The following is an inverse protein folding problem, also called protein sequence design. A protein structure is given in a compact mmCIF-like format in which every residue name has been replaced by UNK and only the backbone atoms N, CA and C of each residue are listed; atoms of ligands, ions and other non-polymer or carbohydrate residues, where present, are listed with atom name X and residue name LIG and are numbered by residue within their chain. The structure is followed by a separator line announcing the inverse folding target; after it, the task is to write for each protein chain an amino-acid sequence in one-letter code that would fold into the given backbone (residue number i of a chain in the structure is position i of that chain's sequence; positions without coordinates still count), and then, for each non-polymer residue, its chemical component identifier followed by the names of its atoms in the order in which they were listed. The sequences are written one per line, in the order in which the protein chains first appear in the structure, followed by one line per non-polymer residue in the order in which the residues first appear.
data_IF_380941150776
#
_entry.id   IF_380941150776
#
_cell.length_a   1.000
_cell.length_b   1.000
_cell.length_c   1.000
_cell.angle_alpha   90.00
_cell.angle_beta   90.00
_cell.angle_gamma   90.00
#
_symmetry.space_group_name_H-M   'P 1'
#
loop_
_entity.id
_entity.type
_entity.pdbx_description
1 polymer ?
#
# COMPACT_ATOMS: atom_id res chain seq x y z
N UNK A 1 7.58 10.28 -4.53
CA UNK A 1 7.36 9.40 -5.08
C UNK A 1 8.22 9.09 -6.71
N UNK A 2 9.00 9.75 -6.85
CA UNK A 2 9.39 9.94 -8.68
C UNK A 2 9.80 8.51 -9.00
N UNK A 3 9.41 7.64 -9.10
CA UNK A 3 10.34 5.93 -9.42
C UNK A 3 10.67 5.73 -7.77
N UNK A 4 10.13 4.96 -7.38
CA UNK A 4 10.28 3.87 -6.25
C UNK A 4 10.78 2.87 -6.84
N UNK A 5 12.10 2.71 -7.73
CA UNK A 5 12.19 0.91 -7.97
C UNK A 5 12.74 0.35 -6.67
N UNK A 6 12.32 -0.63 -6.37
CA UNK A 6 12.95 -1.40 -5.63
C UNK A 6 14.06 -1.79 -5.82
N UNK A 7 15.17 -2.26 -5.09
CA UNK A 7 16.56 -2.64 -5.19
C UNK A 7 16.74 -4.00 -4.85
N UNK A 8 16.06 -4.79 -3.80
CA UNK A 8 16.08 -6.28 -3.88
C UNK A 8 15.21 -6.97 -4.21
N UNK A 9 13.84 -6.50 -4.31
CA UNK A 9 12.54 -7.27 -4.46
C UNK A 9 12.14 -7.04 -5.68
N UNK A 10 10.91 -8.04 -6.61
CA UNK A 10 10.11 -7.55 -7.12
C UNK A 10 8.98 -7.83 -6.81
N UNK A 11 8.07 -7.03 -7.52
CA UNK A 11 6.67 -7.09 -7.25
C UNK A 11 5.80 -7.73 -8.02
N UNK A 12 5.20 -9.03 -7.56
CA UNK A 12 4.41 -10.13 -8.62
C UNK A 12 2.87 -9.60 -8.53
N UNK A 13 1.97 -9.27 -8.97
CA UNK A 13 0.95 -9.05 -9.57
C UNK A 13 0.44 -10.20 -10.09
N UNK A 14 -1.06 -10.64 -9.49
CA UNK A 14 -1.67 -11.69 -9.67
C UNK A 14 -3.17 -12.02 -10.31
N UNK A 15 -3.28 -12.72 -11.11
CA UNK A 15 -4.49 -12.91 -11.33
C UNK A 15 -4.81 -14.44 -11.42
N UNK A 16 -5.87 -14.51 -10.57
CA UNK A 16 -5.81 -15.80 -9.94
C UNK A 16 -7.38 -16.50 -11.04
N UNK A 17 -7.05 -17.59 -11.62
CA UNK A 17 -8.44 -18.41 -12.12
C UNK A 17 -8.87 -19.28 -11.56
N UNK A 18 -9.80 -19.51 -10.91
CA UNK A 18 -10.89 -20.50 -10.36
C UNK A 18 -11.88 -20.92 -10.92
N UNK A 19 -12.06 -22.15 -11.67
CA UNK A 19 -13.10 -22.34 -12.18
C UNK A 19 -13.47 -23.60 -12.09
N UNK A 20 -14.50 -24.31 -11.52
CA UNK A 20 -15.11 -25.55 -11.06
C UNK A 20 -15.01 -26.69 -12.51
N UNK A 21 -14.15 -27.56 -12.62
CA UNK A 21 -14.06 -28.52 -13.39
C UNK A 21 -13.91 -30.01 -12.93
N UNK A 22 -15.20 -30.83 -13.17
CA UNK A 22 -15.33 -32.13 -12.87
C UNK A 22 -14.33 -33.31 -13.69
N UNK A 23 -13.34 -32.77 -14.46
CA UNK A 23 -12.73 -33.55 -14.87
C UNK A 23 -11.01 -33.71 -13.99
N UNK A 24 -10.81 -32.31 -13.44
CA UNK A 24 -10.03 -32.02 -12.75
C UNK A 24 -9.73 -32.97 -11.45
N UNK A 25 -8.76 -33.64 -10.67
CA UNK A 25 -8.71 -34.48 -9.96
C UNK A 25 -9.14 -34.08 -8.75
N UNK A 26 -8.58 -32.52 -8.18
CA UNK A 26 -9.55 -32.12 -6.91
C UNK A 26 -11.03 -30.83 -7.23
N UNK A 27 -11.78 -31.38 -8.72
CA UNK A 27 -13.26 -30.98 -8.86
C UNK A 27 -13.14 -29.33 -9.21
N UNK A 28 -11.56 -28.75 -9.52
CA UNK A 28 -11.75 -27.11 -9.91
C UNK A 28 -9.90 -27.33 -11.10
N UNK A 29 -10.30 -26.49 -11.98
CA UNK A 29 -9.06 -25.57 -12.98
C UNK A 29 -8.83 -24.42 -12.01
N UNK A 30 -7.48 -24.28 -11.87
CA UNK A 30 -6.92 -23.53 -10.74
C UNK A 30 -5.55 -23.07 -11.91
N UNK A 31 -5.24 -21.84 -12.30
CA UNK A 31 -4.12 -21.26 -12.63
C UNK A 31 -4.35 -19.63 -12.85
N UNK A 32 -2.83 -19.27 -12.54
CA UNK A 32 -2.45 -17.78 -12.27
C UNK A 32 -1.98 -17.18 -13.48
N UNK A 33 -2.23 -15.97 -13.73
CA UNK A 33 -1.47 -15.19 -14.57
C UNK A 33 -0.41 -14.53 -13.67
N UNK A 34 0.72 -13.89 -13.92
CA UNK A 34 1.54 -13.18 -13.22
C UNK A 34 2.43 -12.13 -13.65
N UNK A 35 2.48 -10.36 -13.53
CA UNK A 35 3.21 -9.74 -13.76
C UNK A 35 4.10 -9.46 -12.80
N UNK A 36 5.10 -9.42 -13.47
CA UNK A 36 6.62 -9.33 -12.22
C UNK A 36 7.14 -7.87 -12.65
N UNK A 37 7.34 -6.73 -11.54
CA UNK A 37 7.99 -5.38 -12.07
C UNK A 37 8.67 -4.61 -10.61
N UNK A 38 9.83 -4.29 -11.05
CA UNK A 38 10.78 -3.36 -9.93
C UNK A 38 9.97 -2.25 -9.14
N UNK A 39 8.80 -1.69 -10.22
CA UNK A 39 7.97 -0.52 -10.12
C UNK A 39 6.33 -1.01 -8.93
N UNK A 40 6.59 -0.10 -8.36
CA UNK A 40 5.27 -0.30 -7.22
C UNK A 40 3.63 0.25 -7.78
N UNK A 41 3.92 -0.03 -9.22
CA UNK A 41 2.75 0.56 -9.55
C UNK A 41 1.33 0.05 -9.69
N UNK A 42 0.90 -0.60 -8.63
CA UNK A 42 0.24 -1.66 -8.24
C UNK A 42 -1.59 -1.29 -9.13
N UNK A 43 -1.66 0.25 -9.27
CA UNK A 43 -2.56 0.39 -10.22
C UNK A 43 -2.87 -0.06 -11.33
N UNK A 44 -2.05 0.54 -12.13
CA UNK A 44 -1.57 0.32 -13.07
C UNK A 44 -1.63 -1.57 -13.83
N UNK A 45 -0.74 -2.00 -13.35
CA UNK A 45 -0.32 -3.70 -13.42
C UNK A 45 -1.60 -4.46 -12.95
N UNK A 46 -2.21 -4.35 -12.05
CA UNK A 46 -3.77 -4.82 -11.57
C UNK A 46 -4.63 -4.34 -13.12
N UNK A 47 -4.82 -3.24 -13.54
CA UNK A 47 -5.56 -3.02 -14.46
C UNK A 47 -5.19 -3.72 -15.68
N UNK A 48 -3.84 -3.97 -15.78
CA UNK A 48 -3.36 -4.41 -17.09
C UNK A 48 -3.64 -5.76 -17.17
N UNK A 49 -3.48 -6.67 -16.02
CA UNK A 49 -3.63 -7.97 -16.05
C UNK A 49 -5.47 -8.23 -15.91
N UNK A 50 -6.04 -7.29 -15.72
CA UNK A 50 -7.87 -6.88 -15.72
C UNK A 50 -7.52 -7.20 -17.67
N UNK A 51 -7.16 -6.63 -18.20
CA UNK A 51 -7.23 -6.56 -19.56
C UNK A 51 -6.56 -8.16 -19.85
N UNK A 52 -5.63 -8.14 -19.92
CA UNK A 52 -4.47 -9.65 -20.41
C UNK A 52 -4.93 -11.01 -19.91
N UNK A 53 -5.37 -10.82 -18.55
CA UNK A 53 -6.20 -12.75 -17.97
C UNK A 53 -7.08 -12.94 -18.65
N UNK A 54 -8.19 -12.52 -19.10
CA UNK A 54 -9.27 -12.77 -19.73
C UNK A 54 -9.03 -13.67 -20.89
N UNK A 55 -8.08 -13.00 -21.90
CA UNK A 55 -7.67 -13.23 -23.05
C UNK A 55 -6.56 -14.34 -23.57
N UNK A 56 -5.57 -14.00 -22.11
CA UNK A 56 -5.31 -15.12 -22.05
C UNK A 56 -5.67 -16.80 -21.60
N UNK A 57 -6.64 -16.44 -20.70
CA UNK A 57 -7.67 -17.77 -20.85
C UNK A 57 -8.17 -18.35 -22.17
N UNK A 58 -9.02 -17.76 -22.65
CA UNK A 58 -9.41 -18.09 -23.91
C UNK A 58 -8.09 -18.20 -25.23
N UNK A 59 -7.49 -17.23 -25.72
CA UNK A 59 -6.33 -17.08 -26.88
C UNK A 59 -5.08 -18.16 -26.16
N UNK A 60 -4.75 -18.15 -25.39
CA UNK A 60 -3.53 -18.68 -24.61
C UNK A 60 -1.89 -18.01 -24.70
N UNK A 61 -1.23 -18.93 -25.27
CA UNK A 61 0.35 -18.42 -25.64
C UNK A 61 0.56 -17.18 -26.75
N UNK A 62 -0.29 -17.13 -27.37
CA UNK A 62 -0.25 -16.36 -28.88
C UNK A 62 -0.69 -14.83 -28.24
N UNK A 63 -1.39 -14.79 -27.57
CA UNK A 63 -1.98 -13.29 -27.02
C UNK A 63 -1.05 -13.15 -26.13
N UNK A 64 0.00 -13.74 -25.02
CA UNK A 64 1.11 -13.08 -24.33
C UNK A 64 1.68 -12.64 -25.40
N UNK A 65 2.33 -13.45 -26.56
CA UNK A 65 3.38 -12.81 -27.44
C UNK A 65 2.84 -11.51 -27.78
N UNK A 66 1.87 -11.24 -28.32
CA UNK A 66 1.46 -9.79 -28.65
C UNK A 66 1.46 -8.96 -27.72
N UNK A 67 0.92 -9.29 -26.34
CA UNK A 67 1.41 -8.51 -25.08
C UNK A 67 2.80 -7.84 -25.05
N UNK A 68 3.60 -8.98 -25.07
CA UNK A 68 5.23 -8.55 -24.72
C UNK A 68 5.33 -7.45 -25.82
N UNK A 69 5.09 -7.52 -27.05
CA UNK A 69 5.34 -6.99 -28.34
C UNK A 69 4.97 -5.48 -28.44
N UNK A 70 3.42 -5.44 -27.99
CA UNK A 70 3.32 -4.19 -27.21
C UNK A 70 3.49 -3.05 -26.25
N UNK A 71 3.64 -4.45 -25.25
CA UNK A 71 4.93 -3.16 -23.82
C UNK A 71 6.20 -3.07 -23.75
N UNK A 72 7.06 -4.14 -25.21
CA UNK A 72 8.12 -3.55 -25.50
C UNK A 72 8.47 -2.38 -26.74
N UNK A 73 7.36 -1.50 -26.74
CA UNK A 73 7.53 -0.36 -27.50
C UNK A 73 6.45 0.82 -26.48
N UNK A 74 6.65 0.50 -25.34
CA UNK A 74 5.74 1.51 -24.34
C UNK A 74 7.25 2.51 -24.26
N UNK A 75 6.90 3.80 -24.19
CA UNK A 75 7.84 4.81 -23.86
C UNK A 75 8.58 4.69 -22.32
N UNK A 76 9.65 4.99 -21.81
CA UNK A 76 9.96 4.69 -20.71
C UNK A 76 9.16 5.49 -19.95
N UNK A 77 9.09 4.92 -18.07
CA UNK A 77 8.18 5.59 -17.15
C UNK A 77 9.14 6.99 -16.90
N UNK A 78 8.73 7.72 -16.97
CA UNK A 78 9.22 8.97 -16.98
C UNK A 78 8.79 10.01 -16.04
N UNK A 79 9.23 10.52 -15.13
CA UNK A 79 7.88 11.62 -13.84
C UNK A 79 8.02 12.37 -14.11
N UNK A 80 6.65 12.67 -14.39
CA UNK A 80 6.00 14.01 -14.28
C UNK A 80 5.42 13.97 -15.90
N UNK A 81 5.46 13.03 -16.71
CA UNK A 81 5.07 12.51 -18.03
C UNK A 81 3.88 11.95 -17.93
N UNK A 82 2.89 12.25 -18.98
CA UNK A 82 1.68 11.37 -18.83
C UNK A 82 2.40 10.57 -20.47
N UNK A 83 1.47 8.94 -20.11
CA UNK A 83 1.93 8.47 -20.97
C UNK A 83 0.72 7.56 -21.93
N UNK A 84 0.53 7.27 -22.78
CA UNK A 84 -0.34 6.29 -23.15
C UNK A 84 0.20 5.31 -23.91
N UNK A 85 -0.25 4.08 -23.24
CA UNK A 85 0.62 2.55 -23.32
C UNK A 85 -0.52 2.00 -23.97
N UNK A 86 -0.72 1.64 -24.86
CA UNK A 86 -1.59 0.93 -25.65
C UNK A 86 -1.41 -0.72 -25.61
N UNK A 87 -2.79 -1.59 -25.53
CA UNK A 87 -2.42 -3.21 -25.08
C UNK A 87 -3.59 -3.22 -25.08
N UNK A 88 -3.78 -4.58 -26.20
CA UNK A 88 -5.47 -5.34 -26.45
C UNK A 88 -6.16 -4.67 -26.83
N UNK A 89 -5.93 -3.87 -27.55
CA UNK A 89 -6.52 -3.06 -28.48
C UNK A 89 -7.31 -1.82 -27.85
N UNK A 90 -6.80 -1.61 -26.76
CA UNK A 90 -7.04 -0.45 -25.65
C UNK A 90 -6.01 0.34 -25.35
N UNK A 91 -6.14 1.93 -24.94
CA UNK A 91 -4.92 2.81 -25.02
C UNK A 91 -5.21 3.32 -23.27
N UNK A 92 -4.30 2.60 -22.32
CA UNK A 92 -4.04 3.03 -20.85
C UNK A 92 -3.37 4.37 -20.74
N UNK A 93 -4.02 5.54 -20.45
CA UNK A 93 -3.63 6.79 -20.20
C UNK A 93 -3.71 7.05 -19.19
N UNK A 94 -2.26 7.37 -18.45
CA UNK A 94 -1.52 7.23 -16.89
C UNK A 94 -0.69 8.06 -16.84
N UNK A 95 -0.32 8.84 -15.78
CA UNK A 95 0.52 9.82 -15.66
C UNK A 95 1.70 9.40 -14.37
N UNK A 96 2.82 8.85 -14.55
CA UNK A 96 3.90 8.81 -13.51
C UNK A 96 4.20 10.05 -12.74
N UNK A 97 3.72 9.47 -11.53
CA UNK A 97 4.16 10.69 -10.12
C UNK A 97 5.44 11.59 -10.07
N UNK A 98 5.61 12.32 -9.55
CA UNK A 98 6.90 13.40 -9.71
C UNK A 98 7.28 13.50 -8.45
N UNK A 99 8.26 14.17 -7.70
CA UNK A 99 8.54 14.53 -6.78
C UNK A 99 7.63 16.26 -6.17
N UNK A 100 7.51 16.40 -7.43
CA UNK A 100 7.09 18.18 -7.24
C UNK A 100 5.55 18.01 -7.10
N UNK A 101 4.58 16.79 -7.41
CA UNK A 101 3.61 16.64 -7.20
C UNK A 101 2.96 16.30 -6.04
N UNK A 102 1.80 17.88 -5.47
CA UNK A 102 1.06 17.64 -4.17
C UNK A 102 0.61 16.71 -4.49
N UNK A 103 0.37 15.90 -3.12
CA UNK A 103 -0.64 14.92 -2.67
C UNK A 103 -2.42 14.81 -2.93
N UNK A 104 -2.78 15.03 -4.31
CA UNK A 104 -4.05 14.99 -4.17
C UNK A 104 -3.54 16.00 -5.38
N UNK A 105 -3.20 16.34 -6.34
CA UNK A 105 -3.29 17.06 -7.46
C UNK A 105 -4.12 16.27 -8.39
N UNK A 106 -5.12 16.90 -9.02
CA UNK A 106 -6.22 15.88 -9.37
C UNK A 106 -5.76 15.74 -11.03
N UNK A 107 -6.32 14.11 -11.76
CA UNK A 107 -5.69 13.62 -12.66
C UNK A 107 -5.52 14.20 -13.60
N UNK A 108 -4.92 13.93 -14.34
CA UNK A 108 -4.28 14.12 -15.90
C UNK A 108 -5.08 15.13 -16.68
N UNK A 109 -4.68 16.03 -16.43
CA UNK A 109 -5.36 17.63 -17.58
C UNK A 109 -5.68 16.79 -19.07
N UNK A 110 -7.06 16.47 -19.06
CA UNK A 110 -7.30 16.12 -20.48
C UNK A 110 -6.34 16.84 -21.41
N UNK A 111 -5.74 16.58 -22.13
CA UNK A 111 -4.88 17.66 -23.41
C UNK A 111 -5.50 17.26 -24.30
N UNK A 112 -6.31 18.46 -24.80
CA UNK A 112 -6.97 18.56 -26.20
C UNK A 112 -6.48 17.20 -27.01
N UNK A 113 -7.43 16.35 -27.43
CA UNK A 113 -7.32 15.37 -28.52
C UNK A 113 -8.94 15.16 -28.79
N UNK A 114 -9.30 16.15 -29.23
CA UNK A 114 -10.59 15.43 -30.46
C UNK A 114 -9.67 14.59 -31.01
N UNK A 115 -10.47 13.66 -31.49
CA UNK A 115 -10.26 12.19 -32.17
C UNK A 115 -9.48 11.16 -32.09
N UNK A 116 -8.96 10.52 -30.99
CA UNK A 116 -8.61 9.30 -30.56
C UNK A 116 -10.26 8.58 -30.31
N UNK A 117 -10.39 7.66 -31.32
CA UNK A 117 -11.06 6.76 -31.09
C UNK A 117 -10.38 4.91 -31.06
N UNK A 118 -10.89 4.34 -30.31
CA UNK A 118 -11.76 4.47 -29.09
C UNK A 118 -10.79 5.67 -27.97
N UNK A 119 -12.11 6.00 -26.96
CA UNK A 119 -11.37 6.86 -26.28
C UNK A 119 -10.38 5.93 -24.93
N UNK A 120 -9.60 6.44 -24.67
CA UNK A 120 -8.44 6.28 -23.37
C UNK A 120 -9.14 5.66 -22.31
N UNK A 121 -8.59 4.35 -21.85
CA UNK A 121 -8.58 3.77 -20.34
C UNK A 121 -7.77 5.23 -19.80
N UNK A 122 -8.55 6.20 -18.72
CA UNK A 122 -8.00 6.83 -18.00
C UNK A 122 -7.96 6.65 -16.89
N UNK A 123 -6.39 6.38 -16.16
CA UNK A 123 -5.87 5.97 -14.83
C UNK A 123 -5.59 7.07 -13.73
N UNK A 124 -6.21 7.61 -12.79
CA UNK A 124 -5.98 8.41 -11.89
C UNK A 124 -4.67 8.74 -11.62
N UNK A 125 -3.85 8.06 -11.31
CA UNK A 125 -2.71 7.38 -10.61
C UNK A 125 -2.52 5.67 -10.96
N UNK A 126 -1.01 5.56 -11.09
CA UNK A 126 0.08 4.18 -11.21
C UNK A 126 -0.18 3.41 -9.68
N UNK A 127 -0.25 4.07 -8.28
CA UNK A 127 -0.38 3.79 -7.15
C UNK A 127 -1.82 3.59 -6.83
N UNK A 128 -2.90 3.71 -6.82
CA UNK A 128 -4.13 4.13 -6.59
C UNK A 128 -4.65 2.70 -5.55
N UNK A 129 -4.49 2.45 -4.34
CA UNK A 129 -4.96 1.59 -3.32
C UNK A 129 -5.96 2.47 -2.73
N UNK A 130 -7.28 1.62 -2.42
CA UNK A 130 -8.58 2.09 -2.20
C UNK A 130 -8.63 2.45 -0.67
N UNK A 131 -7.48 2.98 -0.16
CA UNK A 131 -7.00 3.31 1.45
C UNK A 131 -8.37 3.09 2.32
N UNK A 132 -9.30 3.95 2.17
CA UNK A 132 -10.74 4.14 2.90
C UNK A 132 -11.30 2.53 2.80
N UNK A 133 -11.47 1.93 1.33
CA UNK A 133 -11.92 0.92 1.44
C UNK A 133 -11.31 -0.37 2.30
N UNK A 134 -9.78 -0.53 2.76
CA UNK A 134 -8.95 -0.94 3.59
C UNK A 134 -9.40 -0.30 4.99
N UNK A 135 -8.81 0.36 5.13
CA UNK A 135 -8.90 0.94 6.55
C UNK A 135 -10.65 1.21 7.42
N UNK A 136 -11.84 1.34 6.44
CA UNK A 136 -12.93 1.26 6.87
C UNK A 136 -13.00 0.24 7.86
N UNK A 137 -12.82 -0.95 7.98
CA UNK A 137 -13.01 -1.37 9.17
C UNK A 137 -12.22 -1.69 10.46
N UNK A 138 -11.12 -0.66 10.10
CA UNK A 138 -10.02 -0.53 11.28
C UNK A 138 -10.12 1.06 11.61
N UNK A 139 -10.66 1.87 11.13
CA UNK A 139 -10.71 3.42 10.66
C UNK A 139 -10.42 4.14 12.26
N UNK A 140 -11.32 3.48 13.21
CA UNK A 140 -11.57 4.00 14.47
C UNK A 140 -10.22 3.68 15.48
N UNK A 141 -9.25 3.17 14.68
CA UNK A 141 -8.00 2.95 15.39
C UNK A 141 -6.50 2.99 14.14
N UNK A 142 -7.35 4.16 13.33
CA UNK A 142 -6.09 4.46 12.56
C UNK A 142 -4.84 4.99 12.80
N UNK A 143 -4.69 5.88 14.46
CA UNK A 143 -3.75 6.42 14.60
C UNK A 143 -2.63 5.53 15.57
N UNK A 144 -3.23 4.15 16.27
CA UNK A 144 -2.84 2.87 16.55
C UNK A 144 -2.28 2.56 15.74
N UNK A 145 -2.63 2.08 14.36
CA UNK A 145 -1.95 1.59 13.14
C UNK A 145 -0.37 2.32 12.78
N UNK A 146 -0.99 3.48 12.40
CA UNK A 146 0.00 4.79 12.03
C UNK A 146 1.51 4.54 13.06
N UNK A 147 1.23 4.66 14.53
CA UNK A 147 1.52 4.72 15.27
C UNK A 147 2.88 3.19 14.94
N UNK A 148 2.19 2.18 14.42
CA UNK A 148 2.92 0.97 15.31
C UNK A 148 3.90 0.80 13.22
N UNK A 149 3.25 1.52 12.37
CA UNK A 149 4.13 0.95 10.79
C UNK A 149 4.77 2.61 11.31
N UNK A 150 5.43 3.79 11.66
CA UNK A 150 6.04 4.79 12.09
C UNK A 150 7.27 3.99 12.86
N UNK A 151 6.54 3.27 14.15
CA UNK A 151 7.78 2.33 15.02
C UNK A 151 8.46 1.55 14.41
N UNK A 152 8.01 0.62 13.19
CA UNK A 152 8.37 0.03 12.45
C UNK A 152 7.92 -1.66 13.23
N UNK A 153 7.01 -1.36 14.33
CA UNK A 153 6.61 -2.31 14.92
C UNK A 153 6.16 -3.92 14.44
N UNK A 154 6.98 -5.10 14.81
CA UNK A 154 6.72 -6.33 13.83
C UNK A 154 5.33 -6.45 14.01
N UNK A 155 4.61 -6.82 12.88
CA UNK A 155 3.23 -7.19 12.85
C UNK A 155 2.44 -7.87 11.49
N UNK A 156 0.94 -8.79 11.97
CA UNK A 156 0.78 -9.93 11.30
C UNK A 156 -0.32 -9.55 10.79
N UNK A 157 -0.82 -9.55 9.45
CA UNK A 157 -2.01 -9.11 9.30
C UNK A 157 -2.93 -10.32 9.02
N UNK A 158 -3.65 -11.01 9.19
CA UNK A 158 -4.48 -12.15 9.05
C UNK A 158 -6.19 -11.79 7.98
N UNK A 159 -5.94 -12.46 6.69
CA UNK A 159 -6.98 -11.78 5.81
C UNK A 159 -7.97 -12.94 5.50
N UNK A 160 -9.11 -12.79 4.88
CA UNK A 160 -9.93 -13.72 4.04
C UNK A 160 -9.23 -14.75 2.92
N UNK A 161 -8.68 -13.58 1.63
CA UNK A 161 -8.11 -13.69 0.92
C UNK A 161 -6.56 -13.18 0.43
N UNK A 162 -6.01 -13.20 -0.18
CA UNK A 162 -4.86 -12.88 -0.54
C UNK A 162 -4.89 -11.51 -0.97
N UNK A 163 -5.80 -11.11 -2.15
CA UNK A 163 -6.09 -9.80 -2.50
C UNK A 163 -6.15 -9.24 -0.89
N UNK A 164 -7.15 -9.05 -0.04
CA UNK A 164 -7.59 -8.45 0.88
C UNK A 164 -6.15 -8.63 2.40
N UNK A 165 -5.63 -8.98 1.98
CA UNK A 165 -4.62 -9.57 2.72
C UNK A 165 -3.27 -8.79 2.12
N UNK A 166 -3.00 -8.54 1.15
CA UNK A 166 -2.46 -7.63 0.01
C UNK A 166 -2.56 -6.39 -0.20
N UNK A 167 -3.79 -5.97 -0.52
CA UNK A 167 -4.30 -4.85 -0.08
C UNK A 167 -4.27 -4.14 1.27
N UNK A 168 -4.49 -4.88 2.49
CA UNK A 168 -4.13 -3.77 3.75
C UNK A 168 -2.86 -3.68 4.14
N UNK A 169 -1.34 -4.67 3.55
CA UNK A 169 -0.47 -4.66 4.18
C UNK A 169 0.23 -3.62 3.42
N UNK A 170 -0.31 -3.22 1.77
CA UNK A 170 0.28 -2.29 1.23
C UNK A 170 -0.57 -0.93 1.67
N UNK A 171 -1.34 -0.67 2.06
CA UNK A 171 -2.36 0.26 2.46
C UNK A 171 -1.61 0.45 3.82
N UNK A 172 -1.23 -0.64 4.86
CA UNK A 172 -0.53 0.19 5.80
C UNK A 172 0.86 0.87 5.91
N UNK A 173 1.50 0.09 4.93
CA UNK A 173 3.11 0.82 4.69
C UNK A 173 2.93 1.93 4.11
N UNK A 174 1.82 2.26 3.38
CA UNK A 174 1.70 3.73 2.41
C UNK A 174 1.19 4.87 3.61
N UNK A 175 0.73 4.46 4.35
CA UNK A 175 -0.22 5.51 5.46
C UNK A 175 0.80 6.34 6.04
N UNK A 176 2.07 5.70 5.91
CA UNK A 176 2.99 6.48 6.44
C UNK A 176 4.13 7.34 5.45
N UNK A 177 3.23 7.81 3.98
CA UNK A 177 3.55 9.10 3.02
C UNK A 177 3.05 10.51 3.98
N UNK A 178 4.00 11.15 3.64
CA UNK A 178 5.46 11.21 2.53
C UNK A 178 6.45 10.24 3.06
N UNK A 179 6.85 9.96 4.21
CA UNK A 179 7.67 9.16 4.96
C UNK A 179 7.46 7.49 3.92
N UNK A 180 8.92 7.12 3.32
CA UNK A 180 9.06 5.79 3.00
C UNK A 180 9.04 4.74 4.48
N UNK A 181 8.47 3.81 4.02
CA UNK A 181 8.35 2.93 5.21
C UNK A 181 9.59 1.80 4.88
N UNK A 182 10.60 1.78 5.33
CA UNK A 182 11.80 1.30 5.46
C UNK A 182 12.16 0.07 6.15
N UNK A 183 10.65 -0.37 6.73
CA UNK A 183 10.94 -2.14 7.24
C UNK A 183 10.97 -3.06 6.10
N UNK A 184 11.09 -4.19 6.24
CA UNK A 184 10.60 -5.53 5.24
C UNK A 184 9.13 -5.51 5.26
N UNK A 185 8.52 -5.82 4.44
CA UNK A 185 6.95 -6.36 4.34
C UNK A 185 6.73 -7.21 2.89
N UNK A 186 5.81 -8.21 3.57
CA UNK A 186 5.21 -9.33 2.89
C UNK A 186 3.32 -8.92 2.31
N UNK A 187 3.34 -8.71 1.55
CA UNK A 187 2.04 -8.12 1.18
C UNK A 187 0.92 -9.62 1.36
N UNK A 188 1.88 -10.68 0.66
CA UNK A 188 0.83 -12.32 0.86
C UNK A 188 2.11 -13.06 1.11
N UNK A 189 2.24 -13.57 2.67
CA UNK A 189 3.15 -14.37 3.03
C UNK A 189 2.74 -15.91 2.82
N UNK A 190 3.44 -17.02 2.75
CA UNK A 190 2.69 -18.52 3.00
C UNK A 190 3.72 -19.44 3.12
N UNK A 191 3.50 -20.41 3.84
CA UNK A 191 4.30 -21.52 4.19
C UNK A 191 5.16 -22.03 3.12
N UNK A 192 5.67 -21.68 2.09
CA UNK A 192 6.48 -22.05 1.05
C UNK A 192 7.45 -21.30 0.86
N UNK A 193 7.40 -20.51 1.33
CA UNK A 193 8.14 -18.64 1.43
C UNK A 193 10.17 -19.73 2.36
N UNK A 194 11.04 -18.78 1.79
CA UNK A 194 12.07 -19.02 2.11
C UNK A 194 12.31 -19.66 3.82
N UNK A 195 12.17 -17.89 4.13
CA UNK A 195 12.11 -17.46 4.93
C UNK A 195 10.80 -17.74 6.58
N UNK A 196 9.96 -18.84 5.74
CA UNK A 196 9.28 -19.18 6.61
C UNK A 196 9.69 -19.76 8.45
N UNK A 197 10.42 -20.51 8.43
CA UNK A 197 11.77 -21.03 9.52
C UNK A 197 11.95 -20.30 10.11
N UNK A 198 12.16 -19.28 9.52
CA UNK A 198 12.79 -17.67 10.51
C UNK A 198 11.84 -17.05 11.17
N UNK A 199 10.79 -16.95 10.68
CA UNK A 199 9.22 -15.72 10.89
C UNK A 199 8.84 -16.83 11.61
N UNK A 200 8.42 -17.90 11.97
CA UNK A 200 7.74 -18.52 13.06
C UNK A 200 8.38 -19.20 14.06
N UNK A 201 9.89 -19.42 14.11
CA UNK A 201 11.00 -19.05 15.24
C UNK A 201 9.98 -18.73 16.50
N UNK A 202 10.20 -19.36 17.78
CA UNK A 202 9.95 -18.81 18.92
C UNK A 202 11.41 -18.12 19.70
N UNK A 203 12.48 -18.69 19.69
CA UNK A 203 13.94 -18.36 20.39
C UNK A 203 14.38 -17.25 19.90
N UNK A 204 13.57 -16.59 18.67
CA UNK A 204 13.73 -15.21 18.95
C UNK A 204 13.37 -14.13 18.52
N UNK A 205 13.02 -12.75 18.89
CA UNK A 205 12.33 -11.82 18.72
C UNK A 205 11.58 -11.47 16.98
N UNK A 206 10.73 -11.56 16.57
CA UNK A 206 10.20 -11.28 15.66
C UNK A 206 10.78 -9.98 14.52
N UNK A 207 11.32 -9.82 13.51
CA UNK A 207 11.71 -9.06 12.88
C UNK A 207 11.09 -7.97 12.56
N UNK A 208 11.72 -6.72 12.23
CA UNK A 208 10.77 -5.66 12.03
C UNK A 208 10.04 -5.97 10.89
N UNK A 209 8.79 -6.13 10.61
CA UNK A 209 8.42 -7.03 9.41
C UNK A 209 6.92 -7.09 8.96
N UNK A 210 6.33 -6.32 8.29
CA UNK A 210 4.75 -6.32 7.94
C UNK A 210 4.57 -7.56 7.24
N UNK A 211 3.99 -8.43 7.76
CA UNK A 211 3.77 -9.48 6.71
C UNK A 211 1.96 -10.53 6.91
N UNK A 212 1.49 -9.95 5.52
CA UNK A 212 0.20 -10.51 5.33
C UNK A 212 -0.07 -12.11 5.16
N UNK A 213 -0.95 -12.21 5.53
CA UNK A 213 -1.33 -14.19 5.75
C UNK A 213 -3.17 -14.17 5.30
N UNK A 214 -3.40 -15.57 5.13
CA UNK A 214 -5.00 -16.24 4.36
C UNK A 214 -5.24 -17.64 5.81
N UNK A 215 -4.02 -18.07 5.86
CA UNK A 215 -4.18 -19.68 6.12
C UNK A 215 -4.25 -19.65 7.80
N UNK A 216 -5.63 -20.11 8.65
CA UNK A 216 -5.88 -20.24 9.33
C UNK A 216 -4.55 -20.84 10.32
N UNK A 217 -3.75 -21.56 9.54
CA UNK A 217 -2.23 -22.25 10.27
C UNK A 217 -1.46 -21.79 10.76
N UNK A 218 -1.71 -20.18 10.55
CA UNK A 218 -0.44 -19.04 10.60
C UNK A 218 -1.03 -18.32 11.95
N UNK A 219 -1.87 -18.72 12.67
CA UNK A 219 -2.93 -17.85 13.78
C UNK A 219 -1.88 -18.93 14.92
N UNK A 220 -2.16 -20.34 14.75
CA UNK A 220 -1.34 -20.99 16.11
C UNK A 220 -0.13 -20.48 15.96
N UNK A 221 0.76 -20.79 14.78
CA UNK A 221 2.41 -20.09 14.38
C UNK A 221 2.72 -19.35 15.08
N UNK A 222 1.79 -18.30 14.82
CA UNK A 222 2.39 -16.46 14.74
C UNK A 222 1.56 -16.14 15.76
N UNK A 223 1.07 -16.60 16.75
CA UNK A 223 0.53 -16.10 17.83
C UNK A 223 1.34 -15.55 18.68
N UNK A 224 2.44 -15.61 19.12
CA UNK A 224 3.09 -15.06 19.52
C UNK A 224 4.01 -13.70 19.53
N UNK A 225 3.16 -13.27 18.12
CA UNK A 225 3.80 -11.93 18.04
C UNK A 225 2.69 -10.85 18.26
N UNK A 226 3.72 -9.71 18.45
CA UNK A 226 2.96 -8.75 19.40
C UNK A 226 1.75 -7.39 18.86
N UNK A 227 1.60 -7.76 17.39
CA UNK A 227 0.89 -7.19 16.91
C UNK A 227 0.31 -7.85 15.55
N UNK A 228 -1.34 -8.39 16.11
CA UNK A 228 -1.91 -9.24 15.18
C UNK A 228 -3.56 -8.54 15.11
N UNK A 229 -3.58 -8.16 13.26
CA UNK A 229 -4.78 -7.23 13.05
C UNK A 229 -5.23 -8.80 11.99
N UNK A 230 -6.61 -8.81 12.36
CA UNK A 230 -7.35 -10.02 11.73
C UNK A 230 -8.59 -8.55 11.27
N UNK A 231 -8.63 -9.26 9.63
CA UNK A 231 -9.80 -8.53 9.30
C UNK A 231 -10.60 -9.47 8.46
N UNK A 232 -11.75 -8.60 8.14
CA UNK A 232 -12.73 -9.87 8.15
C UNK A 232 -13.24 -9.63 6.67
N UNK A 233 -14.07 -10.73 6.03
CA UNK A 233 -14.68 -10.59 4.61
C UNK A 233 -15.31 -8.71 4.77
N UNK A 234 -15.10 -8.03 3.88
CA UNK A 234 -15.80 -6.85 3.57
C UNK A 234 -17.32 -6.61 3.07
N UNK A 235 -18.03 -6.50 3.92
CA UNK A 235 -19.77 -6.37 3.27
C UNK A 235 -19.77 -5.30 2.71
N UNK A 236 -20.45 -5.48 1.07
CA UNK A 236 -20.88 -5.27 0.40
C UNK A 236 -22.09 -4.32 0.36
N UNK A 237 -23.07 -4.22 1.90
CA UNK A 237 -24.07 -3.88 1.97
C UNK A 237 -24.07 -2.84 2.69
N UNK A 238 -24.86 -1.68 2.59
CA UNK A 238 -25.20 -0.37 2.84
C UNK A 238 -25.37 0.12 4.15
N UNK A 239 -25.17 -0.78 5.03
CA UNK A 239 -24.86 -0.95 6.50
C UNK A 239 -23.40 -0.09 6.84
N UNK A 240 -23.42 0.43 7.96
CA UNK A 240 -22.21 0.72 8.42
C UNK A 240 -20.97 -0.57 9.07
N UNK A 241 -20.13 -0.75 8.46
CA UNK A 241 -19.69 -1.97 9.17
C UNK A 241 -18.70 -1.77 10.26
N UNK A 242 -19.19 -3.15 11.04
CA UNK A 242 -19.26 -3.00 12.58
C UNK A 242 -17.46 -2.52 12.95
N UNK A 243 -17.80 -1.82 13.36
CA UNK A 243 -15.32 -1.19 13.53
C UNK A 243 -15.10 -2.73 14.62
N UNK A 244 -13.83 -2.95 13.91
CA UNK A 244 -13.34 -4.19 15.11
C UNK A 244 -12.88 -3.22 16.27
N UNK A 245 -12.49 -4.39 17.83
CA UNK A 245 -12.46 -4.22 18.86
C UNK A 245 -11.24 -4.42 19.00
N UNK A 246 -10.70 -3.70 19.48
CA UNK A 246 -8.72 -4.58 20.13
C UNK A 246 -8.99 -5.38 21.45
N UNK A 247 -7.89 -6.28 21.20
CA UNK A 247 -8.18 -7.20 22.37
C UNK A 247 -6.58 -7.67 22.81
N UNK A 248 -6.55 -8.00 24.16
CA UNK A 248 -5.16 -8.50 24.53
C UNK A 248 -4.92 -10.06 23.87
N UNK A 249 -3.97 -9.65 23.49
CA UNK A 249 -3.17 -11.29 22.75
C UNK A 249 -3.64 -12.42 23.31
N UNK A 250 -3.72 -12.64 24.77
CA UNK A 250 -3.96 -13.34 25.55
C UNK A 250 -5.08 -14.23 25.21
N UNK A 251 -6.56 -12.82 24.62
CA UNK A 251 -7.70 -13.15 24.08
C UNK A 251 -7.71 -14.24 22.78
N UNK A 252 -6.53 -14.12 22.56
CA UNK A 252 -6.37 -14.93 20.19
C UNK A 252 -6.36 -16.58 20.87
N UNK A 253 -7.86 -17.24 20.26
CA UNK A 253 -7.96 -18.71 20.29
C UNK A 253 -7.57 -18.55 18.78
N UNK A 254 -6.94 -20.37 19.24
CA UNK A 254 -5.98 -20.73 18.17
C UNK A 254 -7.60 -20.87 16.79
N UNK A 255 -8.77 -21.30 16.94
CA UNK A 255 -9.96 -21.38 16.51
C UNK A 255 -10.66 -19.77 16.28
N UNK A 256 -10.46 -18.97 16.55
CA UNK A 256 -11.12 -17.64 17.09
C UNK A 256 -11.14 -17.04 15.24
N UNK A 257 -12.33 -16.64 14.82
CA UNK A 257 -11.67 -16.41 12.86
C UNK A 257 -12.82 -14.65 13.25
N UNK A 258 -13.06 -14.21 14.38
CA UNK A 258 -13.76 -12.93 14.69
C UNK A 258 -12.44 -12.15 14.06
N UNK A 259 -13.23 -10.67 13.24
CA UNK A 259 -12.29 -9.97 13.24
C UNK A 259 -11.60 -9.04 14.69
N UNK A 260 -10.35 -8.33 14.18
CA UNK A 260 -10.06 -7.41 15.74
C UNK A 260 -8.30 -7.42 15.49
N UNK A 261 -8.12 -6.22 16.05
CA UNK A 261 -6.46 -6.44 16.53
C UNK A 261 -6.26 -6.95 18.31
N UNK A 262 -5.44 -7.63 18.14
CA UNK A 262 -4.79 -8.01 18.98
C UNK A 262 -3.14 -7.76 19.35
N UNK A 263 -3.50 -6.74 20.64
CA UNK A 263 -1.98 -6.14 20.62
C UNK A 263 -2.20 -5.64 22.50
N UNK A 264 -0.98 -5.59 23.19
CA UNK A 264 -0.96 -4.28 24.45
C UNK A 264 -0.01 -3.44 24.18
N UNK A 265 -0.19 -2.83 23.27
CA UNK A 265 0.48 -1.55 23.01
C UNK A 265 -0.98 -0.69 22.87
N UNK A 266 0.44 0.91 23.72
CA UNK A 266 -0.39 1.65 24.24
C UNK A 266 0.09 3.14 23.52
N UNK A 267 -1.31 3.62 22.78
CA UNK A 267 -0.80 4.53 21.75
C UNK A 267 -0.80 5.99 22.49
N UNK A 268 0.25 6.71 21.67
CA UNK A 268 0.65 8.24 21.75
C UNK A 268 -0.44 9.13 21.63
N UNK A 269 -1.04 8.71 20.36
CA UNK A 269 -2.26 9.51 19.64
C UNK A 269 -3.08 9.21 20.53
N UNK A 270 -4.05 10.08 20.46
CA UNK A 270 -5.33 9.96 20.68
C UNK A 270 -6.28 10.21 19.26
N UNK A 271 -7.57 9.19 19.38
CA UNK A 271 -8.35 9.48 18.36
C UNK A 271 -9.23 10.71 18.01
N UNK A 272 -8.78 11.06 16.75
CA UNK A 272 -9.72 12.41 15.86
C UNK A 272 -10.97 11.73 15.89
N UNK A 273 -11.78 11.68 16.67
CA UNK A 273 -13.12 11.77 16.51
C UNK A 273 -13.92 12.95 15.56
N UNK A 274 -13.28 13.69 15.23
CA UNK A 274 -13.71 14.33 14.05
C UNK A 274 -13.75 14.07 12.80
N UNK A 275 -12.26 13.72 12.32
CA UNK A 275 -11.70 13.05 10.94
C UNK A 275 -12.43 11.54 10.87
N UNK A 276 -12.90 10.71 11.87
CA UNK A 276 -13.53 9.62 11.81
C UNK A 276 -15.01 9.67 11.21
N UNK A 277 -15.58 10.46 12.35
CA UNK A 277 -17.19 10.86 11.96
C UNK A 277 -17.06 11.28 10.33
N UNK A 278 -16.35 12.23 10.08
CA UNK A 278 -16.30 12.62 8.58
C UNK A 278 -15.60 11.58 7.51
N UNK A 279 -15.06 10.62 7.88
CA UNK A 279 -14.49 10.26 6.70
C UNK A 279 -15.98 8.65 6.93
N UNK A 280 -16.40 8.26 7.92
CA UNK A 280 -18.00 7.43 8.06
C UNK A 280 -19.08 8.32 7.60
N UNK A 281 -19.34 9.31 7.47
CA UNK A 281 -20.24 9.88 6.65
C UNK A 281 -20.09 10.08 4.98
N UNK A 282 -19.04 10.23 4.95
CA UNK A 282 -18.62 10.15 3.38
C UNK A 282 -19.38 8.53 2.51
N UNK A 283 -18.69 8.10 3.32
CA UNK A 283 -19.13 6.16 2.92
C UNK A 283 -20.76 6.23 2.77
N UNK A 284 -21.53 7.06 3.80
CA UNK A 284 -22.93 6.39 3.48
C UNK A 284 -23.49 7.35 2.23
N UNK A 285 -23.42 7.89 1.25
CA UNK A 285 -23.65 9.31 0.76
C UNK A 285 -23.66 9.01 -0.61
N UNK A 286 -23.65 7.99 -1.01
CA UNK A 286 -23.33 7.30 -2.39
C UNK A 286 -23.27 5.67 -2.26
N UNK A 287 -25.27 5.18 -2.51
CA UNK A 287 -25.43 3.80 -3.52
C UNK A 287 -24.86 3.99 -4.71
N UNK A 288 -24.33 3.22 -5.69
CA UNK A 288 -24.65 2.88 -6.53
C UNK A 288 -25.54 2.97 -7.43
N UNK A 289 -25.51 3.92 -8.31
CA UNK A 289 -26.53 3.63 -9.47
C UNK A 289 -26.18 4.73 -10.48
N UNK A 290 -25.54 4.20 -11.69
CA UNK A 290 -25.83 4.40 -13.12
C UNK A 290 -24.29 6.03 -13.12
N UNK A 291 -23.18 4.97 -14.27
CA UNK A 291 -22.22 5.41 -15.20
C UNK A 291 -22.19 6.98 -14.84
N UNK A 292 -21.28 7.44 -13.71
CA UNK A 292 -20.60 8.75 -13.81
C UNK A 292 -19.57 8.09 -12.40
N UNK A 293 -18.63 7.33 -11.97
CA UNK A 293 -17.69 7.67 -11.18
C UNK A 293 -16.63 9.10 -10.94
N UNK A 294 -17.08 9.47 -9.93
CA UNK A 294 -16.94 11.08 -9.15
C UNK A 294 -15.58 10.41 -8.68
N UNK A 295 -14.05 11.26 -8.81
CA UNK A 295 -13.30 9.86 -8.37
C UNK A 295 -13.01 10.47 -6.64
N UNK A 296 -12.56 9.16 -6.45
CA UNK A 296 -12.34 9.25 -4.64
C UNK A 296 -11.36 10.00 -4.49
N UNK A 297 -10.41 10.61 -5.52
CA UNK A 297 -9.03 11.17 -5.17
C UNK A 297 -8.59 12.43 -4.00
N UNK A 298 -10.03 12.39 -3.60
CA UNK A 298 -10.32 13.04 -2.16
C UNK A 298 -9.93 12.38 -0.80
N UNK A 299 -10.09 11.28 -1.04
CA UNK A 299 -9.75 10.36 0.58
C UNK A 299 -8.44 10.15 0.20
N UNK A 300 -7.38 9.90 -0.72
CA UNK A 300 -5.97 9.82 -0.53
C UNK A 300 -4.76 10.60 0.08
N UNK A 301 -4.28 9.54 1.25
CA UNK A 301 -3.41 10.13 1.94
C UNK A 301 -3.39 11.34 2.86
N UNK A 302 -3.54 12.81 1.96
CA UNK A 302 -3.47 14.04 2.54
C UNK A 302 -4.28 14.08 3.87
N UNK A 303 -5.65 13.59 3.81
CA UNK A 303 -6.54 13.61 5.45
C UNK A 303 -6.37 12.55 6.51
N UNK A 304 -5.78 11.54 5.97
CA UNK A 304 -4.85 10.57 7.00
C UNK A 304 -3.94 11.29 7.46
N UNK A 305 -2.96 11.47 7.05
CA UNK A 305 -1.76 12.23 7.20
C UNK A 305 -2.04 13.42 7.55
N UNK A 306 -2.69 14.62 7.73
CA UNK A 306 -3.07 15.84 7.63
C UNK A 306 -3.41 15.51 9.51
N UNK A 307 -4.20 14.68 9.70
CA UNK A 307 -4.22 14.85 11.79
C UNK A 307 -3.38 14.26 12.25
N UNK A 308 -2.36 13.51 11.51
CA UNK A 308 -1.02 13.09 12.60
C UNK A 308 -0.13 13.97 12.13
N UNK A 309 0.25 14.62 10.63
CA UNK A 309 1.26 15.03 10.48
C UNK A 309 1.60 16.31 10.85
N UNK A 310 0.58 16.90 11.64
CA UNK A 310 1.05 18.92 11.88
C UNK A 310 2.15 19.12 13.07
N UNK A 311 2.31 17.85 14.09
CA UNK A 311 3.10 18.20 14.96
C UNK A 311 4.46 17.52 14.71
N UNK A 312 4.55 16.27 14.11
CA UNK A 312 6.03 15.48 14.20
C UNK A 312 6.52 15.90 13.20
N UNK A 313 5.95 16.29 11.95
CA UNK A 313 6.63 16.36 10.93
C UNK A 313 6.75 18.18 10.01
N UNK A 314 5.93 19.31 11.20
CA UNK A 314 6.70 20.47 10.90
C UNK A 314 8.43 20.88 11.57
N UNK A 315 8.56 19.93 12.42
CA UNK A 315 10.33 19.94 13.21
C UNK A 315 11.01 19.13 11.90
N UNK A 316 10.34 18.19 11.77
CA UNK A 316 11.30 17.07 10.66
C UNK A 316 11.49 17.64 9.52
N UNK A 317 10.60 18.45 8.49
CA UNK A 317 10.41 18.95 7.66
C UNK A 317 11.26 20.28 7.18
N UNK A 318 10.53 20.71 8.31
CA UNK A 318 11.15 22.39 7.68
C UNK A 318 12.14 23.15 8.59
N UNK A 319 12.78 22.29 9.73
CA UNK A 319 13.90 22.81 10.81
C UNK A 319 14.90 22.10 10.58
N UNK A 320 15.09 20.84 10.08
CA UNK A 320 16.41 19.54 10.29
C UNK A 320 16.55 19.07 11.64
N UNK A 321 15.71 19.72 12.33
CA UNK A 321 16.05 19.38 13.92
C UNK A 321 14.43 19.03 14.59
N UNK A 322 14.77 18.56 15.94
CA UNK A 322 13.50 17.97 16.34
C UNK A 322 12.83 19.26 17.33
N UNK A 323 11.56 19.14 17.03
CA UNK A 323 10.61 20.57 17.58
C UNK A 323 10.87 20.70 19.19
N UNK A 324 11.04 22.22 19.04
CA UNK A 324 11.70 22.71 20.29
C UNK A 324 10.22 22.54 21.36
N UNK A 325 10.09 22.70 22.51
CA UNK A 325 9.40 22.55 23.97
C UNK A 325 8.16 22.79 23.82
N UNK A 326 7.42 22.69 22.70
CA UNK A 326 5.82 23.10 23.15
C UNK A 326 4.98 22.63 22.77
N UNK A 327 5.01 21.63 23.24
CA UNK A 327 3.58 20.29 24.06
C UNK A 327 4.37 19.64 25.19
N UNK A 328 4.05 19.52 26.48
CA UNK A 328 4.96 18.85 27.39
C UNK A 328 4.24 17.33 27.61
N UNK A 329 4.89 16.71 26.96
CA UNK A 329 4.75 15.14 27.59
C UNK A 329 4.61 14.48 27.16
N UNK A 330 3.61 13.99 26.01
CA UNK A 330 3.24 12.86 25.26
C UNK A 330 4.34 12.52 23.84
N UNK A 331 4.77 13.72 23.35
CA UNK A 331 5.76 13.80 21.83
C UNK A 331 6.89 13.20 22.63
N UNK A 332 7.86 13.53 23.51
CA UNK A 332 8.81 13.25 23.41
C UNK A 332 9.23 11.71 23.69
N UNK A 333 8.33 11.11 24.05
CA UNK A 333 8.19 9.37 24.03
C UNK A 333 8.25 8.71 22.29
N UNK A 334 7.69 9.27 21.81
CA UNK A 334 6.85 8.91 20.24
C UNK A 334 8.04 9.07 19.57
N UNK A 335 8.54 10.15 19.47
CA UNK A 335 9.74 11.09 18.87
C UNK A 335 11.10 9.87 19.08
N UNK A 336 11.01 9.52 20.65
CA UNK A 336 12.11 9.51 21.14
C UNK A 336 12.71 7.37 20.60
N UNK A 337 11.66 7.35 20.65
CA UNK A 337 11.31 5.60 19.77
C UNK A 337 11.43 5.64 18.17
N UNK A 338 10.93 6.61 17.84
CA UNK A 338 10.87 6.64 16.19
C UNK A 338 12.19 7.42 15.67
N UNK A 339 12.96 7.80 16.66
CA UNK A 339 14.72 8.05 16.13
C UNK A 339 15.50 6.59 16.38
N UNK A 340 15.13 5.55 16.81
CA UNK A 340 15.99 4.82 17.28
C UNK A 340 14.93 3.42 16.07
N UNK A 341 13.81 3.45 15.08
CA UNK A 341 13.04 3.09 14.46
C UNK A 341 13.54 2.64 13.35
N UNK A 342 13.69 1.47 11.86
CA UNK A 342 14.48 1.54 11.04
C UNK A 342 13.68 2.55 9.94
N UNK A 343 12.59 3.34 10.26
CA UNK A 343 12.15 3.96 9.37
C UNK A 343 13.12 5.52 9.40
N UNK A 344 13.25 5.61 10.67
CA UNK A 344 13.93 7.15 10.51
C UNK A 344 15.45 7.00 10.09
N UNK A 345 16.45 5.68 10.74
CA UNK A 345 17.22 5.04 9.92
C UNK A 345 17.57 5.13 7.94
N UNK A 346 16.83 5.00 7.77
CA UNK A 346 16.19 4.74 6.46
C UNK A 346 15.98 6.11 5.60
N UNK A 347 15.58 6.87 6.25
CA UNK A 347 14.85 8.25 5.99
C UNK A 347 15.65 9.16 6.19
N UNK A 348 16.87 9.01 7.42
CA UNK A 348 18.03 9.53 7.66
C UNK A 348 19.22 9.32 6.50
N UNK A 349 19.53 7.75 6.05
CA UNK A 349 20.66 7.22 4.83
C UNK A 349 19.85 7.92 3.64
N UNK A 350 18.81 7.81 3.31
CA UNK A 350 18.36 8.50 2.31
C UNK A 350 18.27 10.05 2.27
N UNK A 351 18.36 10.49 3.18
CA UNK A 351 18.08 12.55 3.32
C UNK A 351 19.81 12.87 2.78
N UNK A 352 20.40 11.63 3.98
CA UNK A 352 22.22 12.07 3.48
C UNK A 352 22.65 12.09 2.44
N UNK A 353 22.24 10.92 1.70
CA UNK A 353 22.69 10.48 0.35
C UNK A 353 22.17 11.60 -0.88
N UNK A 354 21.12 12.55 -0.29
CA UNK A 354 20.56 13.43 -1.74
C UNK A 354 21.36 14.21 -1.29
N UNK A 355 21.99 15.22 -0.01
CA UNK A 355 22.45 16.08 0.36
C UNK A 355 24.13 15.38 -0.51
N UNK A 356 24.64 14.88 0.06
CA UNK A 356 25.78 14.51 -0.56
C UNK A 356 25.83 14.46 -2.08
N UNK A 357 24.85 13.83 -3.04
CA UNK A 357 24.89 14.49 -4.58
C UNK A 357 24.41 15.70 -4.77
N UNK A 358 23.43 16.07 -3.94
CA UNK A 358 23.55 17.70 -4.72
C UNK A 358 25.11 18.82 -4.55
N UNK A 359 25.86 18.38 -3.13
CA UNK A 359 26.90 18.95 -3.54
C UNK A 359 28.03 18.74 -3.80
N UNK A 360 27.87 17.26 -4.28
CA UNK A 360 28.91 17.12 -5.12
C UNK A 360 28.35 17.79 -6.64
N UNK A 361 27.24 17.77 -7.00
CA UNK A 361 27.13 18.21 -8.41
C UNK A 361 27.05 19.56 -8.34
N UNK A 362 26.83 20.85 -7.22
CA UNK A 362 26.76 22.13 -6.97
C UNK A 362 29.10 22.32 -7.25
N UNK A 363 29.43 21.38 -6.35
CA UNK A 363 31.21 21.67 -6.49
C UNK A 363 31.32 21.20 -7.88
N UNK A 364 30.67 20.22 -8.71
CA UNK A 364 31.20 19.81 -10.68
C UNK A 364 31.20 20.96 -11.04
N UNK A 365 29.85 21.71 -10.83
CA UNK A 365 29.12 22.50 -11.32
C UNK A 365 30.08 24.11 -11.25
N UNK A 366 30.50 24.30 -9.93
CA UNK A 366 31.45 25.45 -9.72
C UNK A 366 32.92 24.94 -10.33
N UNK A 367 33.40 23.64 -10.44
CA UNK A 367 34.59 23.25 -11.01
C UNK A 367 35.01 23.84 -12.46
N UNK A 368 33.44 23.52 -13.04
CA UNK A 368 33.41 23.71 -14.65
C UNK A 368 32.82 25.18 -15.33
N UNK A 369 32.64 26.17 -14.25
CA UNK A 369 32.55 27.63 -14.01
C UNK A 369 34.32 27.92 -13.56
N UNK A 370 35.25 27.62 -13.47
CA UNK A 370 36.45 28.33 -13.12
C UNK A 370 37.54 27.99 -13.97
#
# INVERSE_FOLDING_TARGET
LSLQREASHYFGYVYFRQVKDSSMRRGYFQKSLVLVSRLPYVNLFQCLLQLIAPEYFDKLEPCLEAVCNEIDQWPPPVPGQTLNLPVMGVVIQVRIPSRVDKPGSSPVKQCNQENLLPAPLVLPSVHELDLFRCFQPVLIHIQMLWELMLLGEPMVVMAPSPTVSSEMVLALTSCLAPLRYCCDFRPYFTIHDSEFKEYTTRTQAPPNILVGVTNPFFIKTLQHWPHILRVGELRMSGDLPKQVKVKKLAKLKTLDTKPGIYTSYKTFLHKDKTLIKRLLKVSTSHPVLGGKAVPRAGFGQSELSRGAEVTLWDGLVHTGAPPGPHNPTVLPSLHRRFFKSPNFDGWFRQRHREMTQKLEALHLEAICEA
#
